data_IF_686944370170
#
_entry.id   IF_686944370170
#
_cell.length_a   1.000
_cell.length_b   1.000
_cell.length_c   1.000
_cell.angle_alpha   90.00
_cell.angle_beta   90.00
_cell.angle_gamma   90.00
#
_symmetry.space_group_name_H-M   'P 1'
#
loop_
_entity.id
_entity.type
_entity.pdbx_description
1 polymer ?
#
# COMPACT_ATOMS: atom_id res chain seq x y z
N UNK A 1 17.24 -5.19 -19.67
CA UNK A 1 16.94 -5.77 -21.02
C UNK A 1 17.69 -4.61 -22.12
N UNK A 2 17.41 -5.19 -23.44
CA UNK A 2 18.46 -4.96 -24.62
C UNK A 2 17.45 -3.84 -25.24
N UNK A 3 16.23 -3.78 -24.68
CA UNK A 3 15.55 -3.19 -25.71
C UNK A 3 15.67 -1.25 -25.48
N UNK A 4 16.15 -0.80 -24.92
CA UNK A 4 16.54 0.53 -24.69
C UNK A 4 17.82 1.25 -24.70
N UNK A 5 18.48 0.50 -25.34
CA UNK A 5 19.62 0.86 -26.17
C UNK A 5 19.81 2.53 -26.97
N UNK A 6 20.37 3.21 -26.50
CA UNK A 6 20.48 5.07 -27.09
C UNK A 6 19.42 5.78 -27.20
N UNK A 7 17.96 5.18 -26.70
CA UNK A 7 16.86 6.17 -26.13
C UNK A 7 16.37 6.78 -24.98
N UNK A 8 16.14 8.28 -24.25
CA UNK A 8 15.78 7.89 -22.79
C UNK A 8 14.48 7.55 -22.66
N UNK A 9 14.87 6.98 -21.47
CA UNK A 9 13.55 5.57 -21.34
C UNK A 9 12.03 6.16 -20.60
N UNK A 10 10.87 6.80 -21.30
CA UNK A 10 9.78 7.03 -20.61
C UNK A 10 9.46 6.57 -19.27
N UNK A 11 8.24 7.44 -18.86
CA UNK A 11 8.21 7.11 -17.60
C UNK A 11 7.16 5.76 -17.43
N UNK A 12 6.58 5.95 -18.74
CA UNK A 12 5.29 4.15 -18.82
C UNK A 12 6.37 3.63 -19.21
N UNK A 13 7.77 3.17 -19.92
CA UNK A 13 8.73 2.15 -19.78
C UNK A 13 9.68 2.04 -19.00
N UNK A 14 9.77 2.97 -17.47
CA UNK A 14 9.74 2.78 -16.57
C UNK A 14 8.76 1.72 -15.37
N UNK A 15 7.78 2.51 -15.37
CA UNK A 15 6.32 1.64 -15.25
C UNK A 15 5.94 0.01 -15.34
N UNK A 16 5.97 -0.07 -16.89
CA UNK A 16 6.10 -1.10 -17.49
C UNK A 16 7.02 -2.30 -16.84
N UNK A 17 8.54 -1.97 -16.71
CA UNK A 17 9.73 -2.58 -16.60
C UNK A 17 9.40 -2.92 -14.64
N UNK A 18 8.87 -1.66 -13.98
CA UNK A 18 8.53 -2.29 -12.79
C UNK A 18 8.10 -2.91 -12.32
N UNK A 19 6.35 -2.98 -13.13
CA UNK A 19 5.50 -4.47 -13.16
C UNK A 19 6.35 -5.64 -13.62
N UNK A 20 7.00 -5.76 -14.86
CA UNK A 20 7.25 -7.01 -15.17
C UNK A 20 8.12 -7.34 -13.88
N UNK A 21 9.25 -6.80 -13.36
CA UNK A 21 10.50 -6.93 -12.21
C UNK A 21 10.08 -7.06 -10.89
N UNK A 22 8.29 -6.68 -10.64
CA UNK A 22 7.64 -6.56 -9.32
C UNK A 22 8.34 -8.02 -8.67
N UNK A 23 8.30 -9.21 -9.09
CA UNK A 23 8.54 -10.75 -8.82
C UNK A 23 9.67 -11.18 -8.98
N UNK A 24 10.48 -10.26 -9.87
CA UNK A 24 12.03 -11.11 -10.37
C UNK A 24 12.87 -10.57 -9.04
N UNK A 25 13.96 -11.16 -9.15
CA UNK A 25 14.80 -11.57 -7.37
C UNK A 25 14.13 -11.76 -6.39
N UNK A 26 12.90 -12.16 -6.25
CA UNK A 26 12.46 -12.54 -5.03
C UNK A 26 11.56 -11.47 -4.15
N UNK A 27 11.80 -10.15 -4.93
CA UNK A 27 11.66 -9.06 -4.10
C UNK A 27 10.63 -9.09 -3.04
N UNK A 28 9.77 -9.31 -3.85
CA UNK A 28 8.19 -9.85 -2.87
C UNK A 28 8.23 -10.39 -1.81
N UNK A 29 9.05 -11.81 -1.85
CA UNK A 29 9.87 -12.88 -0.28
C UNK A 29 10.68 -11.82 0.48
N UNK A 30 11.57 -11.05 -0.22
CA UNK A 30 12.67 -10.14 0.33
C UNK A 30 11.81 -8.85 1.13
N UNK A 31 10.98 -8.54 0.78
CA UNK A 31 10.08 -7.59 1.72
C UNK A 31 9.63 -8.38 2.43
N UNK A 32 8.34 -9.43 2.23
CA UNK A 32 7.94 -10.42 3.33
C UNK A 32 9.13 -10.88 4.81
N UNK A 33 10.50 -11.30 4.13
CA UNK A 33 11.75 -11.48 5.05
C UNK A 33 12.32 -10.26 5.64
N UNK A 34 12.01 -9.12 5.27
CA UNK A 34 12.62 -8.20 6.04
C UNK A 34 11.65 -7.77 6.98
N UNK A 35 10.56 -8.38 6.96
CA UNK A 35 9.52 -8.15 8.22
C UNK A 35 9.40 -9.82 8.65
N UNK A 36 10.08 -10.65 8.50
CA UNK A 36 10.16 -11.88 9.15
C UNK A 36 10.81 -12.05 10.46
N UNK A 37 12.20 -11.26 10.38
CA UNK A 37 13.01 -10.41 12.10
C UNK A 37 11.78 -10.59 13.05
N UNK A 38 10.23 -9.88 12.57
CA UNK A 38 9.39 -9.42 13.29
C UNK A 38 8.67 -10.70 13.72
N UNK A 39 8.51 -11.65 13.75
CA UNK A 39 7.78 -13.04 14.68
C UNK A 39 7.65 -12.73 16.02
N UNK A 40 8.40 -11.83 16.67
CA UNK A 40 8.60 -11.09 18.16
C UNK A 40 7.12 -10.04 18.08
N UNK A 41 6.75 -9.30 16.60
CA UNK A 41 5.52 -8.96 16.83
C UNK A 41 4.57 -9.82 17.01
N UNK A 42 4.65 -10.74 16.36
CA UNK A 42 3.21 -11.73 16.82
C UNK A 42 2.92 -12.12 18.28
N UNK A 43 4.08 -12.11 18.92
CA UNK A 43 4.21 -12.58 20.16
C UNK A 43 3.74 -11.80 21.22
N UNK A 44 4.26 -10.25 20.81
CA UNK A 44 3.73 -9.31 21.50
C UNK A 44 2.14 -8.19 21.47
N UNK A 45 2.22 -8.28 19.67
CA UNK A 45 1.17 -7.69 19.45
C UNK A 45 -0.01 -8.29 18.44
N UNK A 46 -0.60 -9.38 18.80
CA UNK A 46 -0.90 -10.26 18.39
C UNK A 46 -2.02 -9.70 17.08
N UNK A 47 -2.29 -8.09 16.60
CA UNK A 47 -3.22 -7.66 15.83
C UNK A 47 -2.42 -6.81 15.00
N UNK A 48 -0.92 -6.60 14.40
CA UNK A 48 -0.13 -6.21 13.82
C UNK A 48 -0.63 -6.08 12.56
N UNK A 49 -0.62 -5.18 11.74
CA UNK A 49 -0.83 -4.85 10.32
C UNK A 49 0.54 -4.81 9.54
N UNK A 50 0.73 -6.04 9.01
CA UNK A 50 2.38 -5.63 7.97
C UNK A 50 1.68 -5.37 6.79
N UNK A 51 2.32 -4.26 6.64
CA UNK A 51 1.99 -2.90 5.26
C UNK A 51 2.55 -3.19 4.49
N UNK A 52 2.32 -3.76 2.91
CA UNK A 52 3.46 -3.06 2.04
C UNK A 52 2.77 -2.65 0.87
N UNK A 53 3.87 -1.51 0.31
CA UNK A 53 3.06 -0.87 -1.23
C UNK A 53 4.54 -0.99 -2.27
N UNK A 54 3.92 -1.02 -2.84
CA UNK A 54 4.39 -0.96 -4.62
C UNK A 54 4.13 -0.52 -4.98
N UNK A 55 5.43 0.46 -5.69
CA UNK A 55 5.29 1.45 -6.76
C UNK A 55 6.03 1.53 -7.94
N UNK A 56 5.09 1.03 -8.74
CA UNK A 56 5.14 0.68 -10.75
C UNK A 56 4.45 2.24 -11.33
N UNK A 57 4.70 2.97 -10.36
CA UNK A 57 4.11 4.44 -11.42
C UNK A 57 5.46 5.45 -12.13
N UNK A 58 6.40 4.91 -12.73
CA UNK A 58 7.56 5.20 -13.09
C UNK A 58 8.36 6.26 -12.46
N UNK A 59 7.58 6.96 -11.40
CA UNK A 59 8.10 8.13 -10.84
C UNK A 59 7.97 7.53 -8.96
N UNK A 60 9.01 8.41 -8.29
CA UNK A 60 9.08 8.43 -6.76
C UNK A 60 7.96 8.73 -6.52
N UNK A 61 7.40 7.92 -5.33
CA UNK A 61 6.21 8.01 -4.53
C UNK A 61 6.73 9.28 -3.31
N UNK A 62 6.10 9.98 -2.60
CA UNK A 62 6.71 10.50 -1.29
C UNK A 62 5.23 10.59 -0.49
N UNK A 63 5.87 10.71 0.85
CA UNK A 63 5.23 10.34 1.54
C UNK A 63 4.40 12.10 2.40
N UNK A 64 3.20 12.25 1.97
CA UNK A 64 2.39 13.60 2.63
C UNK A 64 1.71 13.57 3.46
N UNK A 65 1.43 12.89 3.97
CA UNK A 65 0.07 12.69 5.34
C UNK A 65 -0.10 11.22 5.86
N UNK A 66 -1.00 11.07 7.15
CA UNK A 66 -1.66 9.88 7.21
C UNK A 66 -2.22 10.43 8.56
N UNK A 67 -2.84 9.43 8.81
CA UNK A 67 -4.45 9.46 10.40
C UNK A 67 -4.59 7.90 10.49
N UNK A 68 -3.66 8.12 11.70
CA UNK A 68 -3.57 6.99 13.03
C UNK A 68 -5.16 6.80 13.91
N UNK A 69 -6.36 6.37 13.17
CA UNK A 69 -7.43 6.35 14.08
C UNK A 69 -7.55 5.17 15.23
N UNK A 70 -6.56 4.22 14.99
CA UNK A 70 -6.33 3.09 16.39
C UNK A 70 -5.29 2.33 15.80
N UNK A 71 -4.45 2.39 16.96
CA UNK A 71 -2.40 1.70 16.95
C UNK A 71 -1.91 3.02 16.91
N UNK A 72 -0.53 2.72 16.09
CA UNK A 72 0.38 3.49 15.80
C UNK A 72 1.40 2.42 14.96
N UNK A 73 2.39 3.40 14.10
CA UNK A 73 3.04 2.90 13.82
C UNK A 73 4.17 2.31 14.32
N UNK A 74 4.82 1.16 14.61
CA UNK A 74 5.92 0.64 15.39
C UNK A 74 7.30 1.19 15.28
N UNK A 75 7.82 1.65 14.39
CA UNK A 75 9.04 2.29 14.17
C UNK A 75 9.17 3.68 14.22
N UNK A 76 9.78 4.49 15.10
CA UNK A 76 9.96 5.42 15.33
C UNK A 76 10.20 6.65 14.35
N UNK A 77 10.62 5.88 13.09
CA UNK A 77 10.95 6.66 11.72
C UNK A 77 9.72 7.09 10.66
N UNK A 78 8.33 6.67 11.52
CA UNK A 78 7.07 7.07 10.58
C UNK A 78 7.09 6.10 9.82
N UNK A 79 6.43 6.62 8.74
CA UNK A 79 5.92 6.08 7.48
C UNK A 79 7.12 6.26 6.40
N UNK A 80 7.06 5.30 5.45
CA UNK A 80 7.96 5.53 4.47
C UNK A 80 8.12 7.02 4.01
N UNK A 81 9.08 7.81 4.14
CA UNK A 81 8.93 8.87 3.54
C UNK A 81 8.90 9.26 1.66
N UNK A 82 10.05 7.82 1.08
CA UNK A 82 9.96 7.95 -0.30
C UNK A 82 9.99 6.22 -0.64
N UNK A 83 8.73 6.33 -1.86
CA UNK A 83 8.79 5.01 -2.23
C UNK A 83 9.08 5.06 -4.12
N UNK A 84 10.94 4.43 -4.35
CA UNK A 84 10.75 4.61 -5.66
C UNK A 84 10.59 3.56 -6.30
N UNK A 85 10.22 4.14 -8.07
CA UNK A 85 9.76 3.27 -8.69
C UNK A 85 10.65 1.70 -8.90
N UNK A 86 10.03 0.59 -8.87
CA UNK A 86 9.80 -0.65 -8.82
C UNK A 86 10.37 -1.41 -7.65
N UNK A 87 10.26 -0.48 -6.27
CA UNK A 87 10.10 -0.68 -4.91
C UNK A 87 9.41 -1.03 -4.25
N UNK A 88 9.45 -1.58 -3.34
CA UNK A 88 8.53 -2.16 -2.24
C UNK A 88 8.75 -1.21 -1.05
N UNK A 89 8.01 -0.35 -0.08
CA UNK A 89 8.04 -0.48 0.98
C UNK A 89 7.71 -1.17 2.22
N UNK A 90 7.80 -1.55 3.16
CA UNK A 90 6.92 -2.26 4.27
C UNK A 90 7.63 -1.35 5.46
N UNK A 91 6.16 -1.68 6.34
CA UNK A 91 6.68 -1.29 7.51
C UNK A 91 5.06 -1.72 8.66
N UNK A 92 5.13 -1.86 10.09
CA UNK A 92 4.36 -2.39 10.82
C UNK A 92 3.64 -1.43 11.43
N UNK A 93 2.12 -1.61 11.70
CA UNK A 93 1.24 -0.91 12.48
C UNK A 93 0.27 -1.76 13.05
N UNK A 94 0.81 -1.09 14.85
CA UNK A 94 0.44 -1.70 15.69
C UNK A 94 -1.01 -1.42 16.99
N UNK A 95 -0.98 -2.60 17.06
CA UNK A 95 -2.64 -2.14 17.45
C UNK A 95 -2.72 -1.77 18.60
N UNK A 96 -3.75 -0.92 19.23
CA UNK A 96 -3.93 -0.20 20.41
C UNK A 96 -4.17 -0.71 21.44
N UNK A 97 -4.18 -0.20 22.49
CA UNK A 97 -4.68 -1.25 24.36
C UNK A 97 -5.35 -1.82 24.13
N UNK A 98 -6.75 -1.45 23.43
CA UNK A 98 -7.94 -1.75 23.37
C UNK A 98 -8.84 -1.74 21.84
N UNK A 99 -7.87 -1.62 20.56
CA UNK A 99 -9.08 -1.58 19.46
C UNK A 99 -7.76 -2.51 18.56
N UNK A 100 -8.33 -2.01 17.16
CA UNK A 100 -7.61 -2.94 16.47
C UNK A 100 -6.18 -1.71 15.68
N UNK A 101 -5.63 -2.16 14.97
CA UNK A 101 -4.47 -1.62 13.99
C UNK A 101 -5.48 -0.98 12.34
N UNK A 102 -5.74 0.83 12.89
CA UNK A 102 -6.53 1.33 11.92
C UNK A 102 -5.93 2.76 11.52
N UNK A 103 -5.32 2.59 9.89
CA UNK A 103 -5.19 3.96 9.90
C UNK A 103 -4.70 3.83 8.28
N UNK A 104 -4.46 5.27 7.52
CA UNK A 104 -4.29 6.05 6.67
C UNK A 104 -3.12 6.33 6.16
N UNK A 105 -2.49 5.96 5.03
CA UNK A 105 -1.21 7.03 4.31
C UNK A 105 -1.74 7.71 3.29
N UNK A 106 -1.07 8.89 2.75
CA UNK A 106 -1.62 9.46 1.45
C UNK A 106 0.09 9.78 0.75
N UNK A 107 0.20 9.40 -0.04
CA UNK A 107 1.72 9.18 -1.39
C UNK A 107 1.23 9.95 -2.19
N UNK A 108 2.31 11.25 -2.54
CA UNK A 108 1.84 12.01 -3.78
C UNK A 108 2.92 11.59 -4.50
N UNK A 109 2.38 11.25 -6.01
CA UNK A 109 3.41 11.12 -7.12
C UNK A 109 2.74 11.29 -8.24
N UNK A 110 3.15 11.02 -9.09
CA UNK A 110 2.73 11.84 -10.83
C UNK A 110 1.51 11.06 -11.54
N UNK A 111 0.40 11.82 -12.14
CA UNK A 111 -0.31 10.81 -12.77
C UNK A 111 0.21 10.48 -14.54
N UNK A 112 -0.54 10.26 -15.25
CA UNK A 112 -0.17 9.66 -16.22
C UNK A 112 0.45 11.02 -17.56
N UNK A 113 0.39 12.42 -16.84
CA UNK A 113 0.27 13.45 -17.59
C UNK A 113 1.55 13.54 -17.07
N UNK A 114 1.92 13.79 -16.13
CA UNK A 114 2.95 14.22 -15.38
C UNK A 114 2.35 15.20 -14.15
N UNK A 115 0.94 15.54 -13.77
CA UNK A 115 0.44 16.46 -12.82
C UNK A 115 0.65 15.52 -11.71
N UNK A 116 0.66 16.25 -10.26
CA UNK A 116 0.84 15.91 -9.18
C UNK A 116 -0.78 15.58 -9.16
N UNK A 117 -0.78 13.60 -8.02
CA UNK A 117 -1.71 13.09 -7.64
C UNK A 117 -1.61 12.49 -6.41
N UNK A 118 -2.32 12.50 -5.45
CA UNK A 118 -2.30 11.70 -3.84
C UNK A 118 -2.93 10.53 -4.32
N UNK A 119 -2.41 9.04 -3.61
CA UNK A 119 -2.69 7.95 -3.26
C UNK A 119 -2.71 7.65 -2.39
N UNK A 120 -4.09 7.28 -2.26
CA UNK A 120 -4.18 7.11 -0.71
C UNK A 120 -4.74 5.42 -0.17
N UNK A 121 -3.64 4.96 1.11
CA UNK A 121 -3.86 3.31 1.34
C UNK A 121 -4.45 3.53 2.64
N UNK A 122 -5.66 2.17 3.08
CA UNK A 122 -5.98 2.27 4.48
C UNK A 122 -6.12 1.16 4.67
N UNK A 123 -6.18 0.41 5.83
CA UNK A 123 -6.25 -0.85 6.34
C UNK A 123 -7.40 -0.22 7.41
N UNK A 124 -7.96 -1.36 7.89
CA UNK A 124 -8.36 -1.83 8.99
C UNK A 124 -8.46 -2.92 9.37
N UNK A 125 -7.45 -3.36 10.91
CA UNK A 125 -7.40 -4.90 11.51
C UNK A 125 -8.04 -4.62 12.60
N UNK A 126 -9.59 -4.81 13.05
CA UNK A 126 -10.31 -4.81 14.23
C UNK A 126 -9.92 -5.56 15.19
N UNK A 127 -10.47 -5.90 16.22
CA UNK A 127 -10.48 -6.98 17.40
C UNK A 127 -11.48 -7.91 17.04
N UNK A 128 -10.98 -8.90 16.56
CA UNK A 128 -12.24 -10.20 15.74
C UNK A 128 -13.46 -10.56 16.64
N UNK A 129 -13.23 -10.19 18.09
CA UNK A 129 -14.42 -10.45 18.69
C UNK A 129 -15.38 -9.59 19.22
N UNK A 130 -15.46 -8.46 18.79
CA UNK A 130 -16.16 -7.18 18.58
C UNK A 130 -16.13 -6.37 17.58
N UNK A 131 -15.48 -6.08 16.64
CA UNK A 131 -15.70 -4.86 15.82
C UNK A 131 -15.64 -5.49 14.15
N UNK A 132 -15.71 -6.77 13.83
CA UNK A 132 -15.78 -7.53 12.31
C UNK A 132 -14.73 -7.55 11.69
N UNK A 133 -14.94 -8.10 10.28
CA UNK A 133 -13.79 -8.29 9.50
C UNK A 133 -12.38 -7.27 9.38
N UNK A 134 -11.32 -8.01 8.85
CA UNK A 134 -10.53 -7.17 8.04
C UNK A 134 -10.76 -6.16 6.61
N UNK A 135 -10.48 -5.05 7.25
CA UNK A 135 -10.91 -4.26 5.77
C UNK A 135 -9.56 -3.17 4.90
N UNK A 136 -9.89 -3.51 3.69
CA UNK A 136 -8.63 -2.49 2.63
C UNK A 136 -9.20 -1.37 1.65
N UNK A 137 -9.04 -0.22 1.87
CA UNK A 137 -9.48 0.89 1.09
C UNK A 137 -8.55 1.59 0.36
N UNK A 138 -8.32 2.08 -0.32
CA UNK A 138 -7.73 2.57 -1.59
C UNK A 138 -8.69 3.75 -2.49
N UNK A 139 -7.55 4.71 -2.34
CA UNK A 139 -8.16 6.12 -3.50
C UNK A 139 -7.11 6.79 -4.46
N UNK A 140 -7.95 7.37 -5.18
CA UNK A 140 -6.69 8.45 -5.98
C UNK A 140 -7.30 9.41 -6.19
N UNK A 141 -7.09 10.98 -5.92
CA UNK A 141 -7.46 12.16 -5.43
C UNK A 141 -6.64 13.41 -6.05
N UNK A 142 -7.22 14.25 -6.38
CA UNK A 142 -6.29 15.59 -6.51
C UNK A 142 -5.11 15.62 -5.30
N UNK A 143 -4.33 16.75 -5.70
CA UNK A 143 -3.92 17.05 -4.69
C UNK A 143 -4.34 17.53 -3.18
N UNK A 144 -4.05 17.22 -2.21
CA UNK A 144 -4.58 17.68 -0.65
C UNK A 144 -6.28 17.10 -0.63
N UNK A 145 -6.64 16.64 -1.41
CA UNK A 145 -8.38 15.66 -1.44
C UNK A 145 -8.52 15.18 -0.09
N UNK A 146 -7.41 14.73 0.24
CA UNK A 146 -7.77 13.36 1.36
C UNK A 146 -7.80 14.16 2.63
N UNK A 147 -6.65 15.15 2.38
CA UNK A 147 -6.12 16.02 4.02
C UNK A 147 -7.44 16.55 5.13
N UNK A 148 -8.44 16.98 4.40
CA UNK A 148 -9.34 17.35 4.97
C UNK A 148 -10.58 17.02 5.13
N UNK A 149 -10.58 15.01 4.34
CA UNK A 149 -11.47 14.14 4.43
C UNK A 149 -11.26 12.67 4.95
N UNK A 150 -11.04 13.00 6.83
CA UNK A 150 -10.56 11.21 6.80
C UNK A 150 -11.79 10.80 7.77
N UNK A 151 -12.88 11.48 7.74
CA UNK A 151 -14.32 11.29 8.46
C UNK A 151 -14.95 10.26 7.43
N UNK A 152 -14.59 10.53 5.58
CA UNK A 152 -15.46 10.04 4.73
C UNK A 152 -14.29 9.33 4.66
N UNK A 153 -12.90 9.19 4.59
CA UNK A 153 -12.30 8.26 4.55
C UNK A 153 -12.57 6.95 5.30
N UNK A 154 -12.56 7.10 6.80
CA UNK A 154 -12.83 6.32 7.26
C UNK A 154 -14.57 5.61 7.40
N UNK A 155 -15.58 6.19 6.58
CA UNK A 155 -16.81 5.92 6.20
C UNK A 155 -16.60 4.97 5.20
N UNK A 156 -15.93 5.37 3.89
CA UNK A 156 -15.44 4.25 3.05
C UNK A 156 -14.57 3.43 3.42
N UNK A 157 -13.52 3.16 4.11
CA UNK A 157 -12.82 2.06 4.54
C UNK A 157 -13.40 1.04 5.72
N UNK A 158 -14.74 1.32 6.37
CA UNK A 158 -15.58 0.86 7.14
C UNK A 158 -16.51 -0.70 6.52
N UNK A 159 -16.93 0.51 5.18
CA UNK A 159 -18.01 -0.12 3.85
C UNK A 159 -17.49 -0.60 3.35
N UNK A 160 -15.64 -0.98 3.40
CA UNK A 160 -15.17 -1.99 2.24
C UNK A 160 -15.44 -3.11 2.39
N UNK A 161 -14.61 -4.05 1.64
CA UNK A 161 -14.23 -5.54 1.83
C UNK A 161 -12.68 -5.88 2.04
N UNK A 162 -12.47 -6.52 2.57
CA UNK A 162 -11.04 -6.85 2.39
C UNK A 162 -9.70 -6.57 0.87
N UNK A 163 -10.81 -5.96 0.45
CA UNK A 163 -9.89 -5.96 -1.19
C UNK A 163 -10.40 -4.37 -1.71
N UNK A 164 -9.80 -3.36 -2.39
CA UNK A 164 -10.15 -2.23 -2.80
C UNK A 164 -9.54 -1.75 -3.94
N UNK A 165 -10.27 -1.03 -4.88
CA UNK A 165 -9.44 -1.02 -6.19
C UNK A 165 -9.96 0.83 -6.50
N UNK A 166 -8.93 1.42 -7.05
CA UNK A 166 -9.26 2.76 -7.92
C UNK A 166 -8.51 3.25 -9.16
N UNK A 167 -9.46 4.05 -9.84
CA UNK A 167 -8.72 4.25 -10.79
C UNK A 167 -8.57 6.22 -11.52
N UNK A 168 -7.91 6.70 -11.56
CA UNK A 168 -8.33 8.17 -12.01
C UNK A 168 -7.10 8.63 -12.80
N UNK A 169 -7.00 9.35 -13.61
CA UNK A 169 -5.95 9.98 -14.59
C UNK A 169 -4.98 9.64 -14.76
N UNK A 170 -5.38 7.81 -15.34
CA UNK A 170 -4.59 7.33 -16.18
C UNK A 170 -3.48 6.13 -15.25
N UNK A 171 -3.72 6.45 -13.63
CA UNK A 171 -3.24 5.38 -12.75
C UNK A 171 -4.04 4.68 -12.14
N UNK A 172 -3.91 3.96 -11.52
CA UNK A 172 -4.16 2.40 -11.16
C UNK A 172 -4.00 1.97 -9.44
N UNK A 173 -4.91 1.90 -8.92
CA UNK A 173 -4.39 1.56 -7.37
C UNK A 173 -5.04 0.21 -6.82
N UNK A 174 -4.81 -0.96 -6.54
CA UNK A 174 -5.55 -1.86 -6.11
C UNK A 174 -4.24 -1.85 -4.29
N UNK A 175 -5.62 -2.57 -3.59
CA UNK A 175 -5.25 -3.20 -1.91
C UNK A 175 -5.89 -3.84 -1.48
N UNK A 176 -5.43 -4.84 -0.47
CA UNK A 176 -6.17 -6.23 -0.22
C UNK A 176 -5.24 -6.22 1.38
N UNK A 177 -5.97 -7.00 1.94
CA UNK A 177 -5.69 -7.17 3.34
C UNK A 177 -5.87 -8.82 3.42
N UNK A 178 -5.27 -9.66 4.15
CA UNK A 178 -5.38 -10.98 4.43
C UNK A 178 -6.27 -10.99 5.83
N UNK A 179 -7.11 -12.42 6.27
CA UNK A 179 -8.30 -12.27 7.14
C UNK A 179 -7.41 -12.55 8.33
N UNK A 180 -6.09 -12.99 8.78
CA UNK A 180 -6.09 -13.54 10.00
C UNK A 180 -5.64 -11.93 10.62
N UNK A 181 -5.32 -12.33 12.20
CA UNK A 181 -5.12 -11.61 13.39
C UNK A 181 -3.72 -10.33 12.93
N UNK A 182 -2.67 -10.87 11.87
CA UNK A 182 -1.61 -10.57 11.76
C UNK A 182 -1.33 -10.82 10.80
N UNK A 183 -2.29 -9.99 9.43
CA UNK A 183 -2.84 -9.55 8.51
C UNK A 183 -1.35 -9.19 7.51
N UNK A 184 -1.20 -9.56 6.52
CA UNK A 184 -0.40 -8.51 5.50
C UNK A 184 -1.72 -7.85 4.50
N UNK A 185 -1.28 -6.82 4.86
CA UNK A 185 -2.10 -5.10 4.12
C UNK A 185 -1.38 -5.03 2.69
N UNK A 186 -1.47 -5.20 1.38
CA UNK A 186 -0.80 -4.85 0.31
C UNK A 186 -1.46 -4.25 -0.74
N UNK A 187 -0.79 -3.15 -0.70
CA UNK A 187 -1.21 -1.94 -2.10
C UNK A 187 -0.30 -2.26 -3.35
N UNK A 188 -1.09 -1.92 -4.48
CA UNK A 188 0.10 -1.65 -5.61
C UNK A 188 -0.42 -0.19 -6.23
N UNK A 189 0.51 0.70 -6.89
CA UNK A 189 0.25 1.80 -7.47
C UNK A 189 0.79 1.75 -8.93
N UNK A 190 0.11 1.73 -9.93
CA UNK A 190 0.55 1.54 -10.98
C UNK A 190 0.50 3.20 -12.00
N UNK A 191 1.07 3.48 -12.84
CA UNK A 191 0.79 4.59 -14.18
C UNK A 191 0.03 3.62 -15.34
N UNK A 192 -0.16 2.16 -15.38
CA UNK A 192 -0.50 1.71 -16.33
C UNK A 192 -1.80 0.97 -16.07
N UNK A 193 -2.71 1.48 -17.14
CA UNK A 193 -4.20 1.24 -16.70
C UNK A 193 -4.23 0.08 -17.44
N UNK A 194 -5.33 -1.41 -17.12
CA UNK A 194 -5.79 -2.11 -17.29
C UNK A 194 -4.61 -3.76 -16.84
N UNK A 195 -3.74 -2.95 -16.40
CA UNK A 195 -2.48 -3.96 -15.70
C UNK A 195 -2.19 -4.29 -14.59
N UNK A 196 -2.91 -4.07 -13.41
CA UNK A 196 -3.37 -4.39 -12.14
C UNK A 196 -4.13 -5.88 -11.88
N UNK A 197 -5.14 -5.72 -13.72
CA UNK A 197 -5.80 -7.28 -13.71
C UNK A 197 -5.22 -8.68 -13.44
N UNK A 198 -3.61 -9.14 -13.14
CA UNK A 198 -3.01 -10.32 -14.12
C UNK A 198 -1.86 -10.21 -12.88
N UNK A 199 -1.87 -9.99 -11.50
CA UNK A 199 -0.70 -10.06 -11.12
C UNK A 199 -1.84 -11.29 -9.40
N UNK A 200 -2.02 -12.34 -10.13
CA UNK A 200 -2.48 -13.71 -9.37
C UNK A 200 -0.94 -14.21 -8.74
N UNK A 201 -1.22 -14.38 -7.46
CA UNK A 201 -0.01 -14.73 -6.77
C UNK A 201 0.81 -14.31 -5.39
N UNK A 202 -0.24 -13.47 -4.88
CA UNK A 202 0.77 -12.93 -3.50
C UNK A 202 0.26 -13.98 -2.61
N UNK A 203 1.10 -14.92 -2.06
CA UNK A 203 0.61 -15.99 -1.27
C UNK A 203 0.22 -15.40 0.17
N UNK A 204 -1.63 -15.02 0.06
CA UNK A 204 -2.07 -14.63 0.55
C UNK A 204 -2.64 -15.73 2.14
N UNK A 205 -2.67 -17.10 1.87
CA UNK A 205 -3.14 -18.12 2.58
C UNK A 205 -2.57 -18.92 2.65
N UNK A 206 -0.90 -19.01 3.90
CA UNK A 206 -0.30 -19.88 4.20
C UNK A 206 -0.36 -19.71 5.90
#
# INVERSE_FOLDING_TARGET
>A
MPGYKGKPKKREDRAREALNLMCEDRKDVMACRYLCPKVIIQVYWPRATQCFIYNATGDTLYHVGNHDWSGHILNSRGYPERIGNGQWAAFVHCQGSFSGSMASVIYRGKNKDGGDQHYLVSWNNPIRYTFGFNKAYCGIGPVDYFHTRWDHTLDNLSNSDNYSYAKSDGCEIDSKIGKRDAPFFIAKITSLVGHLQHCARIYMDK
#
